data_IF_153845687139
#
_entry.id   IF_153845687139
#
_cell.length_a   1.000
_cell.length_b   1.000
_cell.length_c   1.000
_cell.angle_alpha   90.00
_cell.angle_beta   90.00
_cell.angle_gamma   90.00
#
_symmetry.space_group_name_H-M   'P 1'
#
loop_
_entity.id
_entity.type
_entity.pdbx_description
1 polymer ?
#
# COMPACT_ATOMS: atom_id res chain seq x y z
N UNK A 1 50.55 -29.95 -32.08
CA UNK A 1 49.96 -29.48 -30.62
C UNK A 1 49.41 -28.76 -30.43
N UNK A 2 47.90 -28.98 -30.13
CA UNK A 2 46.62 -28.19 -29.12
C UNK A 2 46.23 -27.12 -29.19
N UNK A 3 45.75 -27.21 -30.45
CA UNK A 3 44.38 -26.02 -30.74
C UNK A 3 43.60 -25.56 -29.68
N UNK A 4 43.67 -24.26 -28.89
CA UNK A 4 42.55 -24.13 -27.74
C UNK A 4 41.41 -23.41 -28.48
N UNK A 5 40.20 -24.03 -27.90
CA UNK A 5 38.77 -23.91 -28.22
C UNK A 5 38.86 -23.03 -26.52
N UNK A 6 37.93 -21.55 -26.90
CA UNK A 6 37.32 -20.76 -25.31
C UNK A 6 35.72 -21.12 -25.67
N UNK A 7 35.75 -21.89 -24.59
CA UNK A 7 34.88 -22.15 -23.52
C UNK A 7 33.45 -21.33 -23.95
N UNK A 8 32.19 -22.07 -23.80
CA UNK A 8 30.61 -21.80 -24.32
C UNK A 8 30.62 -21.12 -22.54
N UNK A 9 30.50 -19.56 -22.74
CA UNK A 9 29.49 -18.71 -22.05
C UNK A 9 28.24 -19.24 -22.03
N UNK A 10 27.99 -19.43 -20.77
CA UNK A 10 26.46 -19.93 -20.42
C UNK A 10 25.25 -18.57 -20.31
N UNK A 11 24.14 -18.88 -20.68
CA UNK A 11 23.06 -18.90 -19.84
C UNK A 11 22.72 -17.62 -18.98
N UNK A 12 21.54 -16.29 -19.79
CA UNK A 12 21.36 -15.15 -18.83
C UNK A 12 20.74 -15.68 -17.44
N UNK A 13 20.98 -14.74 -16.11
CA UNK A 13 20.64 -14.98 -15.27
C UNK A 13 19.28 -14.01 -14.74
N UNK A 14 18.15 -14.27 -16.20
CA UNK A 14 17.19 -13.66 -15.89
C UNK A 14 17.17 -13.29 -13.99
N UNK A 15 16.90 -12.25 -13.82
CA UNK A 15 16.47 -11.42 -12.59
C UNK A 15 15.29 -11.74 -12.38
N UNK A 16 14.90 -12.41 -11.65
CA UNK A 16 13.48 -13.03 -11.15
C UNK A 16 13.27 -11.83 -10.21
N UNK A 17 12.13 -11.43 -11.19
CA UNK A 17 11.25 -10.49 -10.19
C UNK A 17 10.61 -10.97 -8.81
N UNK A 18 10.59 -10.86 -7.94
CA UNK A 18 10.04 -11.57 -6.22
C UNK A 18 8.75 -11.94 -6.59
N UNK A 19 8.57 -13.25 -5.90
CA UNK A 19 7.07 -13.85 -5.66
C UNK A 19 6.10 -12.83 -6.25
N UNK A 20 5.34 -12.46 -6.85
CA UNK A 20 4.02 -11.62 -6.86
C UNK A 20 3.50 -11.85 -5.37
N UNK A 21 3.35 -10.29 -4.97
CA UNK A 21 2.39 -10.57 -3.70
C UNK A 21 1.09 -10.84 -3.85
N UNK A 22 0.40 -11.83 -2.75
CA UNK A 22 -0.66 -11.96 -2.70
C UNK A 22 -1.92 -11.39 -2.72
N UNK A 23 -2.93 -11.94 -3.89
CA UNK A 23 -4.18 -10.75 -3.68
C UNK A 23 -4.90 -10.85 -2.17
N UNK A 24 -4.95 -9.72 -2.03
CA UNK A 24 -5.45 -9.25 -0.06
C UNK A 24 -6.85 -9.31 -0.33
N UNK A 25 -7.96 -9.71 0.36
CA UNK A 25 -9.27 -9.60 0.33
C UNK A 25 -9.29 -8.04 1.17
N UNK A 26 -10.21 -6.97 0.64
CA UNK A 26 -10.01 -5.83 0.87
C UNK A 26 -11.61 -5.66 1.06
N UNK A 27 -12.46 -5.72 2.27
CA UNK A 27 -14.10 -5.65 2.17
C UNK A 27 -14.49 -4.44 1.88
N UNK A 28 -13.49 -3.09 2.40
CA UNK A 28 -13.88 -2.07 2.52
C UNK A 28 -13.40 -1.07 1.15
N UNK A 29 -14.37 -1.00 -0.14
CA UNK A 29 -14.27 -0.23 -1.38
C UNK A 29 -14.62 1.53 -0.75
N UNK A 30 -14.88 1.24 0.26
CA UNK A 30 -15.09 2.97 0.50
C UNK A 30 -14.08 3.41 0.03
N UNK A 31 -14.46 4.31 -1.07
CA UNK A 31 -14.09 5.16 -2.03
C UNK A 31 -12.20 5.77 -1.62
N UNK A 32 -11.10 4.49 -2.54
CA UNK A 32 -10.09 5.29 -1.57
C UNK A 32 -9.56 6.68 -1.39
N UNK A 33 -9.91 7.43 -0.54
CA UNK A 33 -9.68 9.31 -0.34
C UNK A 33 -8.03 9.46 -0.38
N UNK A 34 -7.77 10.49 -0.88
CA UNK A 34 -6.62 11.57 -0.68
C UNK A 34 -6.64 11.89 0.79
N UNK A 35 -5.39 12.42 1.23
CA UNK A 35 -5.76 13.00 2.69
C UNK A 35 -4.50 14.08 2.51
N UNK A 36 -4.85 15.15 2.95
CA UNK A 36 -3.36 16.03 2.95
C UNK A 36 -3.19 17.29 3.47
N UNK A 37 -2.58 17.69 3.95
CA UNK A 37 -2.55 19.14 4.69
C UNK A 37 -3.64 20.33 4.09
N UNK A 38 -4.39 21.07 4.96
CA UNK A 38 -4.92 22.01 4.78
C UNK A 38 -3.82 23.40 4.53
N UNK A 39 -3.11 23.78 5.32
CA UNK A 39 -2.21 24.29 5.49
C UNK A 39 -0.94 24.17 4.71
N UNK A 40 -0.93 25.05 3.49
CA UNK A 40 0.93 24.83 2.59
C UNK A 40 0.11 23.81 1.34
N UNK A 41 0.99 23.82 0.21
CA UNK A 41 1.26 23.39 -0.96
C UNK A 41 1.97 21.90 -0.68
N UNK A 42 1.47 20.81 -0.50
CA UNK A 42 2.45 19.76 -0.33
C UNK A 42 3.27 19.17 -1.34
N UNK A 43 4.50 19.80 -1.16
CA UNK A 43 5.21 18.95 -2.75
C UNK A 43 5.57 17.36 -2.69
N UNK A 44 5.47 16.91 -1.64
CA UNK A 44 5.86 15.33 -1.63
C UNK A 44 4.05 14.53 -1.07
N UNK A 45 4.09 13.46 -1.60
CA UNK A 45 2.90 12.68 -1.65
C UNK A 45 3.67 11.08 -1.36
N UNK A 46 2.59 10.67 0.14
CA UNK A 46 3.02 9.23 0.48
C UNK A 46 1.93 8.43 -0.21
N UNK A 47 2.45 7.27 -0.37
CA UNK A 47 1.46 6.08 -1.30
C UNK A 47 0.66 5.07 -0.19
N UNK A 48 -0.37 5.13 0.14
CA UNK A 48 -0.84 4.07 0.91
C UNK A 48 -1.14 3.00 0.07
N UNK A 49 -1.03 1.38 0.10
CA UNK A 49 -1.67 1.00 -0.48
C UNK A 49 -3.25 0.76 0.09
N UNK A 50 -4.05 0.09 -0.89
CA UNK A 50 -5.42 -0.73 0.11
C UNK A 50 -5.63 -1.67 1.32
N UNK A 51 -4.32 -1.86 0.84
CA UNK A 51 -4.23 -4.07 1.61
C UNK A 51 -3.35 -2.69 3.39
N UNK A 52 -2.50 -2.05 3.04
CA UNK A 52 -2.13 -1.29 4.37
C UNK A 52 -2.76 -0.22 4.89
N UNK A 53 -3.98 0.42 4.22
CA UNK A 53 -4.88 1.25 4.66
C UNK A 53 -5.97 0.35 5.51
N UNK A 54 -6.07 -0.78 4.78
CA UNK A 54 -7.34 -2.08 5.39
C UNK A 54 -6.87 -2.72 6.62
N UNK A 55 -5.28 -2.85 6.81
CA UNK A 55 -4.90 -3.36 7.92
C UNK A 55 -4.80 -2.36 9.02
N UNK A 56 -4.46 -1.09 9.17
CA UNK A 56 -4.58 -0.28 9.81
C UNK A 56 -6.25 -0.45 10.16
N UNK A 57 -7.37 -0.28 9.44
CA UNK A 57 -8.53 -0.09 9.90
C UNK A 57 -8.68 -1.11 10.80
N UNK A 58 -8.62 -2.32 10.45
CA UNK A 58 -8.68 -3.61 11.15
C UNK A 58 -8.11 -3.98 12.85
N UNK A 59 -6.65 -3.22 12.61
CA UNK A 59 -6.06 -3.80 13.66
C UNK A 59 -5.86 -2.40 14.85
N UNK A 60 -5.66 -1.11 13.96
CA UNK A 60 -5.43 0.15 15.34
C UNK A 60 -6.95 1.14 15.05
N UNK A 61 -7.84 0.64 14.30
CA UNK A 61 -9.44 1.21 14.15
C UNK A 61 -10.25 0.60 15.56
N UNK A 62 -10.21 -0.74 14.61
CA UNK A 62 -11.30 -2.20 15.19
C UNK A 62 -10.74 -2.86 16.33
N UNK A 63 -10.10 -2.62 16.29
CA UNK A 63 -9.03 -3.24 17.95
C UNK A 63 -8.74 -4.74 17.33
N UNK A 64 -8.34 -5.43 15.98
CA UNK A 64 -8.80 -7.11 15.68
C UNK A 64 -7.42 -7.71 16.47
N UNK A 65 -6.99 -8.74 16.54
CA UNK A 65 -5.81 -8.57 17.09
C UNK A 65 -5.64 -9.47 15.77
N UNK A 66 -3.76 -9.59 15.55
CA UNK A 66 -3.02 -9.63 14.85
C UNK A 66 -3.48 -10.72 13.54
N UNK A 67 -4.04 -11.63 14.22
CA UNK A 67 -3.99 -13.51 13.59
C UNK A 67 -5.89 -13.30 12.83
N UNK A 68 -6.46 -12.87 13.26
CA UNK A 68 -7.89 -11.85 13.03
C UNK A 68 -7.80 -11.44 11.36
N UNK A 69 -7.21 -10.09 11.99
CA UNK A 69 -6.77 -9.55 10.80
C UNK A 69 -6.19 -9.80 9.49
N UNK A 70 -4.71 -10.86 10.01
CA UNK A 70 -4.36 -11.89 8.58
C UNK A 70 -5.63 -12.63 8.27
N UNK A 71 -6.40 -13.30 8.89
CA UNK A 71 -6.99 -14.03 7.98
C UNK A 71 -7.94 -13.06 7.49
N UNK A 72 -8.36 -12.12 7.91
CA UNK A 72 -9.47 -11.22 7.20
C UNK A 72 -9.23 -10.78 5.78
N UNK A 73 -7.86 -10.37 5.80
CA UNK A 73 -7.33 -10.12 4.40
C UNK A 73 -6.67 -11.31 3.82
N UNK A 74 -6.49 -12.28 4.23
CA UNK A 74 -5.90 -13.45 3.48
C UNK A 74 -4.57 -13.12 2.90
N UNK A 75 -3.69 -12.88 4.44
CA UNK A 75 -2.16 -13.47 4.79
C UNK A 75 -1.54 -13.70 5.64
N UNK A 76 -0.73 -13.40 5.52
CA UNK A 76 0.41 -14.80 6.97
C UNK A 76 -0.11 -13.35 7.59
N UNK A 77 0.54 -14.04 9.01
CA UNK A 77 0.82 -13.05 9.67
C UNK A 77 2.12 -11.74 10.22
N UNK A 78 3.18 -12.75 9.30
CA UNK A 78 4.52 -11.85 8.77
C UNK A 78 3.92 -11.12 8.15
N UNK A 79 3.09 -11.15 6.44
CA UNK A 79 3.36 -10.25 5.75
C UNK A 79 2.23 -8.93 6.48
N UNK A 80 0.87 -9.50 7.20
CA UNK A 80 0.53 -8.44 8.09
C UNK A 80 1.41 -7.67 9.05
N UNK A 81 1.93 -8.04 9.66
CA UNK A 81 2.79 -7.38 10.07
C UNK A 81 3.89 -6.28 9.86
N UNK A 82 4.64 -6.47 8.30
CA UNK A 82 4.93 -5.91 7.40
C UNK A 82 4.44 -4.61 7.13
N UNK A 83 3.10 -4.67 6.29
CA UNK A 83 2.32 -4.57 5.70
C UNK A 83 1.88 -2.91 6.73
N UNK A 84 1.31 -3.14 7.79
CA UNK A 84 0.67 -2.51 8.96
C UNK A 84 2.23 -1.55 9.62
N UNK A 85 3.00 -1.88 9.85
CA UNK A 85 4.63 -1.33 9.96
C UNK A 85 5.04 -0.59 8.78
N UNK A 86 4.84 -0.76 7.98
CA UNK A 86 5.38 0.34 6.55
C UNK A 86 4.13 1.40 6.60
N UNK A 87 2.77 0.83 6.59
CA UNK A 87 1.74 1.79 6.62
C UNK A 87 1.51 2.95 7.75
N UNK A 88 2.00 2.50 9.06
CA UNK A 88 1.90 3.37 10.56
C UNK A 88 3.49 4.69 9.94
N UNK A 89 4.37 3.88 9.63
CA UNK A 89 5.42 4.93 9.04
C UNK A 89 4.76 5.67 7.70
N UNK A 90 4.54 5.36 7.41
CA UNK A 90 4.16 6.42 5.89
C UNK A 90 2.81 7.47 6.44
N UNK A 91 2.06 6.80 7.14
CA UNK A 91 1.17 7.93 8.16
C UNK A 91 2.12 8.68 8.57
N UNK A 92 2.94 8.22 9.75
CA UNK A 92 3.66 9.26 10.54
C UNK A 92 3.99 9.91 9.84
N UNK A 93 5.16 9.63 8.97
CA UNK A 93 5.76 10.65 7.87
C UNK A 93 5.09 11.68 7.44
N UNK A 94 3.50 11.50 6.36
CA UNK A 94 3.38 12.51 6.00
C UNK A 94 2.70 13.66 7.28
N UNK A 95 1.99 12.83 8.38
CA UNK A 95 1.45 13.87 9.53
C UNK A 95 2.76 14.95 9.87
N UNK A 96 4.19 13.88 10.03
CA UNK A 96 4.75 14.92 10.95
C UNK A 96 5.77 16.08 9.95
N UNK A 97 6.00 15.53 8.31
CA UNK A 97 6.58 16.37 7.70
C UNK A 97 5.31 17.19 6.12
N UNK A 98 4.24 17.05 6.52
CA UNK A 98 2.91 17.67 6.33
C UNK A 98 2.60 17.04 4.73
N UNK A 99 2.81 16.14 4.41
CA UNK A 99 2.59 15.43 2.90
C UNK A 99 1.44 14.50 2.87
N UNK A 100 1.09 15.00 1.36
CA UNK A 100 -0.53 14.53 1.36
C UNK A 100 -0.22 12.74 1.47
N UNK A 101 -1.50 11.97 1.51
CA UNK A 101 -1.21 10.67 1.68
C UNK A 101 -2.25 10.24 0.82
N UNK A 102 -1.40 9.64 -0.07
CA UNK A 102 -3.00 8.77 -1.36
C UNK A 102 -2.98 6.90 -1.63
N UNK A 103 -4.08 6.97 -1.27
CA UNK A 103 -4.23 5.32 -1.61
C UNK A 103 -4.55 4.68 -3.02
N UNK A 104 -3.66 4.09 -3.22
CA UNK A 104 -3.52 3.40 -4.34
C UNK A 104 -4.89 2.48 -5.11
N UNK A 105 -5.24 3.62 -6.24
CA UNK A 105 -6.54 2.70 -6.58
C UNK A 105 -7.61 3.86 -6.32
N UNK A 106 -7.07 5.37 -5.68
CA UNK A 106 -8.06 6.95 -5.72
C UNK A 106 -8.01 6.97 -7.44
N UNK A 107 -8.82 6.44 -8.22
CA UNK A 107 -9.01 6.89 -9.22
C UNK A 107 -8.85 8.73 -9.88
N UNK A 108 -8.51 9.36 -8.68
CA UNK A 108 -8.65 10.81 -9.15
C UNK A 108 -7.21 11.32 -9.26
N UNK A 109 -7.19 11.29 -10.63
CA UNK A 109 -5.95 12.29 -11.57
C UNK A 109 -6.06 13.72 -10.69
N UNK A 110 -5.09 14.43 -10.34
CA UNK A 110 -4.81 15.80 -10.14
C UNK A 110 -5.89 16.39 -10.37
N UNK A 111 -6.46 17.35 -9.61
CA UNK A 111 -7.99 18.48 -10.64
C UNK A 111 -8.84 18.69 -9.91
N UNK A 112 -9.24 17.78 -9.05
CA UNK A 112 -10.44 17.78 -8.50
C UNK A 112 -10.50 17.16 -7.04
N UNK A 113 -11.18 17.69 -5.92
CA UNK A 113 -10.76 17.45 -4.59
C UNK A 113 -11.53 16.02 -4.45
N UNK A 114 -11.52 15.25 -3.31
CA UNK A 114 -11.89 14.12 -2.93
C UNK A 114 -13.46 14.77 -3.14
N UNK A 115 -14.89 14.32 -3.78
CA UNK A 115 -16.36 14.57 -3.77
C UNK A 115 -15.81 14.24 -1.84
N UNK A 116 -16.24 15.83 -1.23
CA UNK A 116 -17.44 15.13 0.18
C UNK A 116 -18.04 14.28 -0.38
N UNK A 117 -18.26 13.92 0.90
CA UNK A 117 -19.63 12.62 0.75
C UNK A 117 -20.71 13.18 0.30
N UNK A 118 -21.66 13.06 -1.08
CA UNK A 118 -22.39 13.69 -1.39
C UNK A 118 -23.03 12.17 -1.57
N UNK A 119 -23.61 10.99 -0.19
CA UNK A 119 -23.82 9.82 0.26
C UNK A 119 -23.73 9.33 1.53
N UNK A 120 -25.13 9.83 2.08
CA UNK A 120 -26.52 9.57 2.93
C UNK A 120 -27.21 10.23 4.14
N UNK A 121 -27.99 11.70 3.40
CA UNK A 121 -28.94 11.50 4.73
C UNK A 121 -29.36 10.29 5.88
N UNK A 122 -28.64 10.11 6.67
CA UNK A 122 -28.69 9.41 8.06
C UNK A 122 -30.37 9.79 8.37
N UNK A 123 -31.25 8.82 8.47
CA UNK A 123 -32.49 8.44 8.83
C UNK A 123 -32.57 9.45 10.14
#
# INVERSE_FOLDING_TARGET
MSEREPGGGRGRRGRGRGRPRVRRRIEERSAFRCFGPLCGKPDEVVLLLPEEAEALRLVDLVGLGQEAAACALGISRKTLWRDLHEARRKVADALVHGKMIQIAGCGRERGEGCPEDEGDPLP
#
